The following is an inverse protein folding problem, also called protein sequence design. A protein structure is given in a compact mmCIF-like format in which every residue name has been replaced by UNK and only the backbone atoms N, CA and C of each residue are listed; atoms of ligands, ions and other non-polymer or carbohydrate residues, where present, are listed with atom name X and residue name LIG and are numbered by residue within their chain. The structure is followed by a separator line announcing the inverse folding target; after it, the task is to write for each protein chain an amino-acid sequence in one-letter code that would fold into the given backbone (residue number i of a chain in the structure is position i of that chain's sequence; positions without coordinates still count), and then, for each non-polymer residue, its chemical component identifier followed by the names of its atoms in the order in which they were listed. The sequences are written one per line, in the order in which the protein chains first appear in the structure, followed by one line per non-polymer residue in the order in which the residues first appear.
data_IF_125264444231
#
_entry.id   IF_125264444231
#
_cell.length_a   1.000
_cell.length_b   1.000
_cell.length_c   1.000
_cell.angle_alpha   90.00
_cell.angle_beta   90.00
_cell.angle_gamma   90.00
#
_symmetry.space_group_name_H-M   'P 1'
#
loop_
_entity.id
_entity.type
_entity.pdbx_description
1 polymer ?
#
# COMPACT_ATOMS: atom_id res chain seq x y z
N UNK A 1 -2.50 -0.41 -20.60
CA UNK A 1 -2.82 0.42 -19.00
C UNK A 1 -2.21 1.45 -18.85
N UNK A 2 -2.40 3.21 -18.63
CA UNK A 2 -1.88 4.37 -18.03
C UNK A 2 -1.60 4.01 -16.15
N UNK A 3 -0.40 3.80 -15.89
CA UNK A 3 0.26 4.03 -14.56
C UNK A 3 0.74 4.97 -13.77
N UNK A 4 0.22 6.14 -12.91
CA UNK A 4 0.55 6.90 -12.25
C UNK A 4 1.86 6.46 -10.82
N UNK A 5 2.84 6.73 -10.79
CA UNK A 5 4.06 6.32 -9.78
C UNK A 5 4.11 7.23 -9.19
N UNK A 6 3.92 7.47 -7.86
CA UNK A 6 3.91 8.57 -6.54
C UNK A 6 5.36 7.65 -5.85
N UNK A 7 6.39 8.21 -5.45
CA UNK A 7 7.65 7.08 -4.87
C UNK A 7 8.37 6.11 -5.70
N UNK A 8 8.30 6.31 -6.53
CA UNK A 8 8.85 5.53 -7.99
C UNK A 8 10.01 5.59 -7.85
N UNK A 9 10.59 6.56 -7.35
CA UNK A 9 12.40 6.83 -7.72
C UNK A 9 13.26 5.77 -7.53
N UNK A 10 12.86 4.89 -6.18
CA UNK A 10 13.90 4.12 -5.72
C UNK A 10 12.74 2.83 -5.57
N UNK A 11 13.29 1.40 -5.10
CA UNK A 11 12.60 0.46 -4.33
C UNK A 11 11.72 -0.04 -5.18
N UNK A 12 10.87 -0.47 -4.56
CA UNK A 12 9.72 -0.76 -4.56
C UNK A 12 8.27 -0.12 -6.16
N UNK A 13 9.09 1.23 -6.11
CA UNK A 13 7.96 2.34 -6.68
C UNK A 13 8.85 2.38 -8.08
N UNK A 14 10.43 1.84 -7.85
CA UNK A 14 11.33 1.78 -9.12
C UNK A 14 11.19 0.24 -10.28
N UNK A 15 11.11 -0.39 -9.16
CA UNK A 15 10.95 -2.51 -9.69
C UNK A 15 9.71 -1.95 -10.28
N UNK A 16 8.77 -1.84 -9.40
CA UNK A 16 7.43 -1.92 -9.93
C UNK A 16 6.90 -1.38 -11.26
N UNK A 17 7.31 -0.32 -11.39
CA UNK A 17 7.54 1.01 -13.12
C UNK A 17 8.24 0.38 -14.08
N UNK A 18 9.58 -0.30 -13.87
CA UNK A 18 10.08 -1.13 -14.79
C UNK A 18 9.27 -2.36 -15.26
N UNK A 19 8.81 -3.30 -14.23
CA UNK A 19 8.15 -4.40 -14.62
C UNK A 19 6.69 -3.80 -15.66
N UNK A 20 6.00 -2.98 -15.01
CA UNK A 20 4.67 -2.33 -15.83
C UNK A 20 5.49 -1.72 -17.39
N UNK A 21 6.44 -1.47 -17.38
CA UNK A 21 6.83 -0.53 -18.88
C UNK A 21 7.09 -1.86 -19.42
N UNK A 22 7.84 -2.99 -18.98
CA UNK A 22 8.20 -4.05 -20.16
C UNK A 22 6.96 -4.92 -20.15
N UNK A 23 5.95 -4.84 -19.44
CA UNK A 23 4.26 -5.41 -19.77
C UNK A 23 3.77 -4.74 -20.71
N UNK A 24 4.10 -3.28 -21.32
CA UNK A 24 3.87 -2.21 -22.05
C UNK A 24 2.73 -1.11 -22.20
N UNK A 25 2.71 -1.31 -20.35
CA UNK A 25 2.21 0.04 -19.77
C UNK A 25 2.47 1.12 -19.90
N UNK A 26 2.19 2.09 -19.81
CA UNK A 26 2.82 3.38 -19.93
C UNK A 26 2.81 4.17 -18.50
N UNK A 27 4.27 4.28 -18.06
CA UNK A 27 4.35 4.84 -16.56
C UNK A 27 4.58 6.03 -16.68
N UNK A 28 3.82 7.19 -15.74
CA UNK A 28 4.22 8.10 -15.75
C UNK A 28 4.56 8.56 -14.51
N UNK A 29 5.97 8.53 -14.10
CA UNK A 29 6.50 9.22 -12.45
C UNK A 29 6.34 10.97 -12.75
N UNK A 30 5.95 11.04 -11.56
CA UNK A 30 5.75 12.34 -11.30
C UNK A 30 6.40 13.64 -11.46
N UNK A 31 6.92 13.91 -12.85
CA UNK A 31 7.74 15.05 -13.50
C UNK A 31 6.42 16.10 -13.70
N UNK A 32 6.60 17.22 -13.36
CA UNK A 32 5.43 18.06 -13.55
C UNK A 32 5.17 18.64 -15.01
N UNK A 33 4.13 17.90 -15.73
CA UNK A 33 3.76 17.78 -17.27
C UNK A 33 1.93 17.15 -17.24
N UNK A 34 1.26 18.38 -17.23
CA UNK A 34 -0.20 18.15 -17.31
C UNK A 34 0.08 17.66 -18.59
N UNK A 35 -0.97 16.41 -18.69
CA UNK A 35 -1.21 15.75 -20.25
C UNK A 35 -2.75 15.22 -19.56
N UNK A 36 -3.70 15.25 -20.75
CA UNK A 36 -5.06 15.23 -20.34
C UNK A 36 -5.45 13.47 -20.47
N UNK A 37 -4.49 12.87 -19.38
CA UNK A 37 -4.38 11.13 -19.74
C UNK A 37 -5.33 10.61 -18.66
N UNK A 38 -6.53 9.95 -18.53
CA UNK A 38 -7.00 8.99 -18.09
C UNK A 38 -6.14 8.37 -17.38
N UNK A 39 -6.12 8.00 -15.81
CA UNK A 39 -5.04 7.26 -15.26
C UNK A 39 -6.36 5.86 -14.82
N UNK A 40 -5.60 4.49 -15.19
CA UNK A 40 -6.07 3.34 -15.14
C UNK A 40 -5.54 2.62 -13.45
N UNK A 41 -4.55 2.92 -13.13
CA UNK A 41 -3.87 2.90 -11.99
C UNK A 41 -2.60 4.10 -11.34
N UNK A 42 -3.44 4.25 -9.83
CA UNK A 42 -2.33 4.98 -8.90
C UNK A 42 -1.36 3.90 -7.73
N UNK A 43 0.17 3.87 -8.03
CA UNK A 43 0.69 3.28 -7.42
C UNK A 43 1.48 4.08 -6.50
N UNK A 44 1.17 3.75 -5.00
CA UNK A 44 1.54 5.23 -4.22
C UNK A 44 2.56 3.94 -3.42
N UNK A 45 3.94 4.47 -3.19
CA UNK A 45 5.20 3.45 -2.63
C UNK A 45 5.95 4.49 -1.71
N UNK A 46 5.29 6.11 -1.17
CA UNK A 46 5.97 7.19 -0.67
C UNK A 46 6.28 6.26 0.99
N UNK A 47 7.73 6.28 0.71
CA UNK A 47 7.67 6.11 2.14
C UNK A 47 9.23 6.78 2.65
N UNK A 48 9.65 6.82 4.67
CA UNK A 48 10.12 7.73 4.69
C UNK A 48 11.98 7.17 4.53
N UNK A 49 12.49 8.08 4.24
CA UNK A 49 13.92 7.24 3.67
C UNK A 49 15.17 8.14 5.08
N UNK A 50 14.54 9.01 5.52
CA UNK A 50 15.83 9.50 6.36
C UNK A 50 15.22 9.82 7.76
N UNK A 51 16.14 9.43 8.78
CA UNK A 51 16.10 8.97 9.81
C UNK A 51 16.95 8.63 10.70
N UNK A 52 17.08 9.08 11.95
CA UNK A 52 17.40 8.58 13.18
C UNK A 52 17.31 8.04 14.13
N UNK A 53 18.47 6.54 14.40
CA UNK A 53 18.38 5.75 15.41
C UNK A 53 18.55 6.07 16.33
N UNK A 54 17.69 6.12 17.38
CA UNK A 54 17.82 6.42 18.81
C UNK A 54 17.32 5.51 19.92
N UNK A 55 18.51 5.22 20.44
CA UNK A 55 18.57 3.64 21.56
C UNK A 55 17.30 3.79 22.32
N UNK A 56 16.68 4.92 22.66
CA UNK A 56 15.17 4.94 23.38
C UNK A 56 14.09 4.93 22.81
N UNK A 57 14.22 5.43 21.27
CA UNK A 57 12.81 6.11 20.96
C UNK A 57 12.88 5.02 19.45
N UNK A 58 14.03 4.22 19.14
CA UNK A 58 14.06 3.37 17.56
C UNK A 58 14.26 4.72 16.78
N UNK A 59 13.45 4.16 15.67
CA UNK A 59 13.96 4.75 14.20
C UNK A 59 12.84 6.28 14.54
N UNK A 60 13.63 7.28 14.16
CA UNK A 60 12.98 8.35 14.15
C UNK A 60 12.93 8.93 13.15
N UNK A 61 11.86 9.56 12.59
CA UNK A 61 11.44 10.04 11.02
C UNK A 61 11.18 11.25 10.94
N UNK A 62 12.39 12.37 10.14
CA UNK A 62 12.00 14.16 10.53
C UNK A 62 10.59 14.11 9.86
N UNK A 63 10.10 13.80 9.28
CA UNK A 63 8.47 14.61 8.78
C UNK A 63 7.37 12.75 9.15
N UNK A 64 7.11 12.67 10.31
CA UNK A 64 6.25 11.63 11.48
C UNK A 64 4.78 11.69 10.69
N UNK A 65 4.29 12.48 9.45
CA UNK A 65 3.11 12.17 9.13
C UNK A 65 3.51 11.90 7.13
N UNK A 66 4.48 11.82 6.94
CA UNK A 66 5.21 12.34 5.63
C UNK A 66 3.89 11.22 4.51
N UNK A 67 3.61 9.99 5.00
CA UNK A 67 3.07 9.20 4.16
C UNK A 67 1.52 9.48 4.05
N UNK A 68 1.09 9.66 5.47
CA UNK A 68 -0.70 9.81 6.24
C UNK A 68 -0.83 10.81 4.61
N UNK A 69 0.13 12.28 4.87
CA UNK A 69 -0.40 13.56 4.57
C UNK A 69 -0.20 13.41 2.80
N UNK A 70 1.06 12.40 2.24
CA UNK A 70 1.05 12.25 0.83
C UNK A 70 -0.06 11.79 0.48
N UNK A 71 -0.43 10.52 1.00
CA UNK A 71 -1.52 9.71 0.86
C UNK A 71 -2.25 10.93 0.76
N UNK A 72 -3.35 11.19 1.79
CA UNK A 72 -4.33 12.45 1.89
C UNK A 72 -4.37 13.31 0.36
N UNK A 73 -3.25 14.06 0.44
CA UNK A 73 -3.31 15.05 -1.12
C UNK A 73 -3.46 14.11 -2.02
N UNK A 74 -2.68 13.29 -2.47
CA UNK A 74 -2.91 12.44 -3.39
C UNK A 74 -4.56 12.02 -4.26
N UNK A 75 -5.46 11.61 -2.93
CA UNK A 75 -6.65 10.98 -2.57
C UNK A 75 -7.49 12.46 -2.99
N UNK A 76 -7.37 13.75 -2.45
CA UNK A 76 -7.96 14.70 -2.46
C UNK A 76 -7.42 15.78 -3.86
N UNK A 77 -6.94 14.94 -4.75
CA UNK A 77 -6.83 15.53 -5.91
C UNK A 77 -7.58 14.38 -6.74
N UNK A 78 -8.16 13.47 -6.51
CA UNK A 78 -8.38 12.36 -7.29
C UNK A 78 -10.09 13.28 -7.70
N UNK A 79 -10.22 13.58 -9.02
CA UNK A 79 -11.24 13.61 -9.41
C UNK A 79 -12.79 12.76 -9.23
N UNK A 80 -13.90 13.27 -8.67
CA UNK A 80 -15.05 12.85 -8.79
C UNK A 80 -15.40 11.88 -9.88
N UNK A 81 -14.98 10.91 -10.23
CA UNK A 81 -15.10 10.16 -11.12
C UNK A 81 -16.37 8.83 -10.84
N UNK A 82 -17.04 8.13 -11.62
CA UNK A 82 -18.12 7.44 -11.92
C UNK A 82 -17.39 6.46 -11.66
N UNK A 83 -18.27 5.00 -10.88
CA UNK A 83 -16.98 3.36 -10.07
C UNK A 83 -16.86 3.01 -11.25
N UNK A 84 -16.87 3.29 -12.72
CA UNK A 84 -16.26 2.68 -13.75
C UNK A 84 -15.36 3.28 -14.21
N UNK A 85 -15.04 4.43 -14.16
CA UNK A 85 -13.73 5.14 -14.14
C UNK A 85 -12.72 5.76 -13.18
N UNK A 86 -13.38 5.40 -11.99
CA UNK A 86 -12.22 5.43 -10.91
C UNK A 86 -10.84 4.76 -11.32
N UNK A 87 -9.69 5.44 -10.90
CA UNK A 87 -8.09 4.74 -11.00
C UNK A 87 -8.35 3.67 -10.15
N UNK A 88 -7.28 2.34 -10.34
CA UNK A 88 -7.54 1.40 -9.24
C UNK A 88 -6.18 1.78 -7.94
N UNK A 89 -6.47 2.06 -7.23
CA UNK A 89 -5.12 2.52 -5.98
C UNK A 89 -4.52 1.33 -5.46
N UNK A 90 -3.21 1.50 -5.37
CA UNK A 90 -2.44 0.35 -4.65
C UNK A 90 -1.27 1.36 -3.49
N UNK A 91 -1.73 1.12 -2.58
CA UNK A 91 -0.62 1.79 -1.33
C UNK A 91 0.66 0.90 -1.32
N UNK A 92 1.23 1.13 -0.79
CA UNK A 92 2.49 0.63 0.24
C UNK A 92 2.60 0.75 1.52
N UNK A 93 2.17 -0.04 2.19
CA UNK A 93 2.46 0.02 3.54
C UNK A 93 3.63 -0.92 4.42
N UNK A 94 3.39 -1.67 5.92
CA UNK A 94 4.50 -2.47 6.31
C UNK A 94 3.43 -3.43 7.00
N UNK A 95 4.31 -4.98 7.22
CA UNK A 95 3.63 -5.52 8.33
C UNK A 95 4.24 -5.39 9.56
N UNK A 96 2.86 -5.34 10.74
CA UNK A 96 3.01 -4.83 11.73
C UNK A 96 2.45 -3.61 11.98
N UNK A 97 2.26 -2.98 11.07
CA UNK A 97 1.79 -1.49 11.14
C UNK A 97 0.08 -1.88 11.89
N UNK A 98 -0.79 -3.21 11.51
CA UNK A 98 -2.00 -2.99 12.16
C UNK A 98 -1.77 -4.29 13.30
N UNK A 99 -2.74 -4.52 14.24
CA UNK A 99 -2.63 -5.62 15.71
C UNK A 99 -2.45 -6.72 15.21
N UNK A 100 -3.06 -7.35 13.68
CA UNK A 100 -3.62 -8.50 13.42
C UNK A 100 -2.39 -8.67 12.92
N UNK A 101 -1.56 -7.98 11.93
CA UNK A 101 -0.44 -7.86 10.97
C UNK A 101 0.81 -8.32 12.47
N UNK A 102 0.70 -7.50 13.38
CA UNK A 102 2.05 -7.65 13.94
C UNK A 102 2.12 -8.73 15.23
N UNK A 103 0.61 -9.21 15.36
CA UNK A 103 0.64 -10.29 15.92
C UNK A 103 1.09 -11.75 15.47
N UNK A 104 1.19 -11.94 14.24
CA UNK A 104 1.41 -12.86 12.88
C UNK A 104 3.60 -12.71 12.96
N UNK A 105 3.76 -11.83 13.33
CA UNK A 105 5.40 -11.41 13.75
C UNK A 105 5.82 -12.37 14.44
N UNK A 106 6.79 -13.36 14.21
CA UNK A 106 7.80 -14.03 14.60
C UNK A 106 8.13 -13.13 16.15
N UNK A 107 7.99 -13.78 17.95
CA UNK A 107 8.10 -13.07 18.89
C UNK A 107 9.66 -11.82 19.10
N UNK A 108 10.70 -12.57 18.54
CA UNK A 108 12.11 -11.53 18.59
C UNK A 108 11.71 -10.64 17.05
N UNK A 109 11.22 -10.70 16.44
CA UNK A 109 11.05 -9.60 15.00
C UNK A 109 9.90 -8.77 15.69
N UNK A 110 8.46 -8.95 16.78
CA UNK A 110 7.58 -8.20 17.31
C UNK A 110 8.10 -7.35 18.45
N UNK A 111 8.65 -7.61 18.96
CA UNK A 111 9.57 -6.47 19.64
C UNK A 111 10.57 -5.62 19.26
N UNK A 112 11.48 -6.06 18.51
CA UNK A 112 12.29 -5.13 17.56
C UNK A 112 11.20 -4.33 16.89
N UNK A 113 10.22 -4.30 16.07
CA UNK A 113 9.11 -3.72 15.49
C UNK A 113 7.87 -2.90 16.31
N UNK A 114 7.99 -3.00 16.88
CA UNK A 114 7.48 -2.51 17.97
C UNK A 114 8.02 -1.50 18.81
N UNK A 115 9.50 -1.32 19.12
CA UNK A 115 10.41 -0.42 19.60
C UNK A 115 11.25 0.09 18.32
N UNK A 116 11.62 -0.33 17.39
CA UNK A 116 12.71 0.42 15.94
C UNK A 116 11.74 0.95 15.13
N UNK A 117 10.68 1.10 15.13
CA UNK A 117 9.63 1.19 13.67
C UNK A 117 8.18 1.85 14.40
N UNK A 118 7.93 2.15 15.69
CA UNK A 118 7.31 2.76 16.05
C UNK A 118 6.54 4.09 15.57
N UNK A 119 7.49 5.00 15.17
CA UNK A 119 6.86 6.13 14.60
C UNK A 119 6.43 5.91 13.09
N UNK A 120 7.38 5.12 11.98
CA UNK A 120 7.60 4.60 10.60
C UNK A 120 6.24 4.07 10.36
N UNK A 121 5.63 3.35 11.51
CA UNK A 121 4.15 2.59 11.67
C UNK A 121 3.36 3.22 12.03
N UNK A 122 3.09 4.51 12.98
CA UNK A 122 1.98 5.42 13.77
C UNK A 122 1.74 6.02 11.77
N UNK A 123 2.92 6.87 11.11
CA UNK A 123 2.74 7.21 9.88
C UNK A 123 1.95 6.03 9.20
N UNK A 124 2.52 5.06 8.66
CA UNK A 124 1.61 4.03 8.05
C UNK A 124 0.35 3.61 8.59
N UNK A 125 -0.12 3.73 9.73
CA UNK A 125 -1.48 3.53 10.46
C UNK A 125 -2.35 4.34 10.17
N UNK A 126 -2.02 5.72 9.74
CA UNK A 126 -2.77 6.95 9.23
C UNK A 126 -3.19 6.68 8.22
N UNK A 127 -1.97 6.03 7.22
CA UNK A 127 -2.04 6.21 5.37
C UNK A 127 -3.19 4.89 5.18
N UNK A 128 -3.46 3.84 6.57
CA UNK A 128 -4.24 2.78 6.31
C UNK A 128 -5.41 2.99 6.39
N UNK A 129 -5.77 3.81 7.33
CA UNK A 129 -6.83 4.52 8.04
C UNK A 129 -7.26 5.10 7.28
N UNK A 130 -6.73 6.08 6.22
CA UNK A 130 -7.53 7.00 5.60
C UNK A 130 -7.90 6.21 3.74
N UNK A 131 -6.87 4.95 3.45
CA UNK A 131 -7.91 3.77 2.44
C UNK A 131 -8.58 3.35 3.24
N UNK A 132 -8.74 2.94 4.43
CA UNK A 132 -10.23 2.10 4.41
C UNK A 132 -10.96 3.18 4.86
N UNK A 133 -11.26 4.33 4.59
CA UNK A 133 -12.68 4.98 4.38
C UNK A 133 -12.51 5.16 2.96
N UNK A 134 -11.90 5.81 2.42
CA UNK A 134 -11.99 6.10 0.77
C UNK A 134 -12.42 5.11 0.50
N UNK A 135 -11.57 3.45 0.70
CA UNK A 135 -12.59 2.43 0.21
C UNK A 135 -13.84 1.72 1.25
N UNK A 136 -13.94 2.14 1.73
CA UNK A 136 -15.56 1.75 3.05
C UNK A 136 -15.25 0.55 3.70
N UNK A 137 -13.94 0.29 4.25
CA UNK A 137 -13.47 -0.92 4.66
C UNK A 137 -14.26 -0.56 6.22
N UNK A 138 -14.68 -0.95 7.21
CA UNK A 138 -14.65 -1.84 8.54
C UNK A 138 -12.96 -1.01 8.85
N UNK A 139 -13.19 -0.28 9.97
CA UNK A 139 -11.87 -0.23 10.59
C UNK A 139 -11.60 -0.87 12.01
N UNK A 140 -10.66 -1.54 12.42
CA UNK A 140 -10.88 -2.85 13.43
C UNK A 140 -9.29 -2.32 14.31
N UNK A 141 -8.92 -1.55 13.26
CA UNK A 141 -7.42 -1.34 14.52
C UNK A 141 -7.48 -0.03 15.43
N UNK A 142 -6.20 0.53 15.55
CA UNK A 142 -5.89 1.60 16.55
C UNK A 142 -6.30 2.34 15.85
N UNK A 143 -6.79 3.46 16.71
CA UNK A 143 -7.12 5.08 15.58
C UNK A 143 -5.55 5.84 16.06
N UNK A 144 -5.55 6.16 14.74
CA UNK A 144 -3.86 6.86 14.72
C UNK A 144 -4.14 8.09 15.70
N UNK A 145 -2.78 8.66 16.02
CA UNK A 145 -3.10 9.42 16.74
C UNK A 145 -3.12 10.96 16.35
N UNK A 146 -3.54 11.98 16.81
CA UNK A 146 -4.15 12.84 15.97
C UNK A 146 -2.75 13.97 15.20
N UNK A 147 -1.86 13.93 15.82
CA UNK A 147 -0.31 14.75 15.10
C UNK A 147 -0.19 13.56 13.86
N UNK A 148 -0.46 12.81 13.76
CA UNK A 148 -0.20 12.10 12.21
C UNK A 148 -1.98 12.29 11.35
N UNK A 149 -2.81 12.01 11.52
CA UNK A 149 -3.56 11.94 10.55
C UNK A 149 -4.62 13.28 11.04
N UNK A 150 -4.72 14.01 12.33
CA UNK A 150 -5.43 15.30 12.40
C UNK A 150 -6.95 14.58 12.83
N UNK A 151 -7.41 15.64 14.01
CA UNK A 151 -8.77 15.02 14.66
C UNK A 151 -10.13 15.10 13.95
N UNK A 152 -10.01 15.63 12.09
CA UNK A 152 -11.02 16.36 11.87
C UNK A 152 -10.36 16.01 10.21
N UNK A 153 -10.04 14.99 10.05
CA UNK A 153 -9.14 14.78 8.74
C UNK A 153 -10.17 14.03 7.57
N UNK A 154 -11.41 13.20 7.80
CA UNK A 154 -12.39 13.23 7.10
C UNK A 154 -13.20 14.53 6.07
N UNK A 155 -13.50 15.20 7.23
CA UNK A 155 -13.53 16.67 6.38
C UNK A 155 -12.83 17.59 5.70
N UNK A 156 -11.67 16.61 5.37
CA UNK A 156 -10.30 17.81 4.53
C UNK A 156 -11.30 17.41 3.05
N UNK A 157 -11.18 18.98 2.62
CA UNK A 157 -11.97 19.42 1.32
C UNK A 157 -11.01 18.45 -0.03
N UNK A 158 -11.60 18.07 -0.45
CA UNK A 158 -11.57 17.87 -1.62
C UNK A 158 -11.18 15.69 -1.88
N UNK A 159 -10.84 15.25 -0.33
CA UNK A 159 -10.64 14.05 -0.19
C UNK A 159 -11.98 13.44 0.13
N UNK A 160 -11.89 11.71 -1.13
CA UNK A 160 -13.16 11.31 -1.86
C UNK A 160 -14.07 10.46 -0.09
N UNK A 161 -15.06 10.39 -0.18
CA UNK A 161 -16.31 10.03 0.67
C UNK A 161 -16.15 8.76 0.86
N UNK A 162 -16.56 8.37 2.01
CA UNK A 162 -16.39 6.89 2.46
C UNK A 162 -16.87 6.26 1.54
N UNK A 163 -16.14 4.86 1.15
CA UNK A 163 -16.57 4.11 0.15
C UNK A 163 -16.46 4.47 -1.21
N UNK A 164 -15.86 6.12 -1.30
CA UNK A 164 -16.04 5.78 -2.69
C UNK A 164 -15.10 5.57 -4.00
N UNK A 165 -13.83 4.89 -3.18
CA UNK A 165 -12.87 4.13 -4.60
C UNK A 165 -13.10 2.82 -4.16
N UNK A 166 -13.89 2.24 -5.17
CA UNK A 166 -14.43 0.93 -5.26
C UNK A 166 -13.13 -0.08 -5.08
N UNK A 167 -12.09 0.44 -5.71
CA UNK A 167 -10.85 -0.45 -6.50
C UNK A 167 -9.99 0.50 -5.37
N UNK A 168 -9.40 -0.88 -4.32
CA UNK A 168 -8.30 -0.23 -3.47
C UNK A 168 -7.37 -1.36 -2.58
N UNK A 169 -6.24 -1.30 -2.88
CA UNK A 169 -5.38 -2.11 -2.18
C UNK A 169 -4.51 -1.68 -1.40
N UNK A 170 -4.61 -2.37 -0.42
CA UNK A 170 -3.29 -2.44 0.86
C UNK A 170 -2.29 -3.11 1.11
N UNK A 171 -0.65 -2.85 0.30
CA UNK A 171 0.40 -4.05 0.29
C UNK A 171 1.31 -3.87 1.67
N UNK A 172 1.02 -4.96 2.33
CA UNK A 172 2.09 -4.68 3.81
C UNK A 172 3.19 -6.28 3.56
N UNK A 173 4.27 -5.47 3.05
CA UNK A 173 5.52 -6.52 3.33
C UNK A 173 6.16 -6.27 4.22
N UNK A 174 6.96 -7.44 4.17
CA UNK A 174 7.65 -7.96 5.55
C UNK A 174 9.41 -7.81 5.12
N UNK A 175 10.17 -6.84 5.61
CA UNK A 175 11.37 -7.14 5.50
C UNK A 175 11.81 -6.85 4.17
N UNK A 176 11.81 -5.31 4.09
CA UNK A 176 12.59 -4.47 2.61
C UNK A 176 13.79 -5.13 2.51
N UNK A 177 14.62 -6.35 1.83
CA UNK A 177 15.83 -6.51 1.03
C UNK A 177 15.83 -6.16 -0.51
N UNK A 178 16.45 -5.48 -0.72
CA UNK A 178 17.22 -5.08 -2.07
C UNK A 178 17.39 -6.83 -2.53
N UNK A 179 17.15 -7.10 -3.92
CA UNK A 179 17.36 -8.05 -4.67
C UNK A 179 16.82 -7.84 -5.78
N UNK A 180 16.99 -9.45 -6.39
CA UNK A 180 16.26 -10.01 -7.17
C UNK A 180 14.94 -10.79 -6.74
N UNK A 181 13.66 -10.23 -7.12
CA UNK A 181 12.42 -11.17 -6.45
C UNK A 181 12.40 -12.62 -6.80
N UNK A 182 12.45 -12.78 -5.41
CA UNK A 182 12.77 -14.57 -5.72
C UNK A 182 11.55 -15.86 -5.92
N UNK A 183 10.35 -15.03 -6.15
CA UNK A 183 8.80 -15.22 -7.02
C UNK A 183 9.89 -15.70 -8.57
N UNK A 184 10.34 -14.85 -9.20
CA UNK A 184 10.81 -15.07 -10.46
C UNK A 184 11.77 -16.28 -10.96
N UNK A 185 12.24 -16.94 -9.69
CA UNK A 185 13.39 -18.19 -9.61
C UNK A 185 12.02 -19.19 -9.96
N UNK A 186 12.03 -19.81 -10.89
CA UNK A 186 11.37 -21.33 -11.45
C UNK A 186 11.62 -22.38 -10.39
N UNK A 187 10.53 -22.88 -9.29
CA UNK A 187 10.73 -23.84 -8.55
C UNK A 187 9.32 -24.34 -8.49
N UNK A 188 8.68 -25.37 -7.80
CA UNK A 188 7.76 -26.34 -7.77
C UNK A 188 6.53 -25.70 -6.71
N UNK A 189 6.80 -24.50 -6.13
CA UNK A 189 6.12 -24.01 -4.79
C UNK A 189 5.49 -22.63 -5.98
N UNK A 190 4.08 -22.16 -5.79
CA UNK A 190 3.71 -20.95 -5.64
C UNK A 190 4.28 -19.96 -5.43
N UNK A 191 4.30 -19.17 -6.21
CA UNK A 191 5.84 -17.87 -5.99
C UNK A 191 5.28 -16.91 -4.72
N UNK A 192 4.02 -16.93 -4.40
CA UNK A 192 3.02 -15.81 -3.92
C UNK A 192 2.10 -16.66 -2.87
N UNK A 193 2.37 -16.61 -1.36
CA UNK A 193 1.50 -17.08 -0.52
C UNK A 193 0.45 -15.80 -0.63
N UNK A 194 -0.88 -15.93 -1.13
CA UNK A 194 -1.91 -14.72 -1.20
C UNK A 194 -2.64 -15.18 0.03
N UNK A 195 -2.97 -14.42 1.05
CA UNK A 195 -3.89 -14.48 2.22
C UNK A 195 -4.81 -13.66 1.94
N UNK A 196 -5.69 -14.02 1.11
CA UNK A 196 -6.77 -13.45 1.29
C UNK A 196 -7.89 -12.93 2.49
N UNK A 197 -6.99 -11.98 3.24
CA UNK A 197 -8.50 -11.22 3.59
C UNK A 197 -8.74 -10.04 2.83
N UNK A 198 -9.49 -9.08 3.12
CA UNK A 198 -9.56 -7.78 2.86
C UNK A 198 -8.45 -7.22 3.22
N UNK A 199 -7.67 -7.39 3.92
CA UNK A 199 -6.34 -7.17 4.09
C UNK A 199 -5.11 -8.01 3.49
N UNK A 200 -4.46 -7.17 2.57
CA UNK A 200 -3.05 -8.30 2.24
C UNK A 200 -1.88 -7.91 3.22
N UNK A 201 -1.36 -9.01 3.38
CA UNK A 201 -0.11 -9.09 4.18
C UNK A 201 0.76 -10.23 3.02
N UNK A 202 1.76 -9.98 3.22
CA UNK A 202 2.91 -10.51 2.07
C UNK A 202 4.26 -10.69 3.07
N UNK A 203 4.47 -12.14 3.48
CA UNK A 203 5.73 -12.16 4.11
C UNK A 203 7.04 -12.89 3.45
N UNK A 204 7.79 -12.49 3.46
CA UNK A 204 9.55 -12.15 2.99
C UNK A 204 9.43 -11.70 1.52
N UNK A 205 10.53 -10.98 1.39
CA UNK A 205 11.08 -10.87 0.00
C UNK A 205 10.86 -10.90 -1.74
N UNK A 206 9.58 -10.60 -1.40
CA UNK A 206 8.77 -10.16 -2.41
C UNK A 206 7.89 -9.36 -3.30
N UNK A 207 8.14 -8.05 -2.47
CA UNK A 207 7.36 -6.60 -2.46
C UNK A 207 7.28 -6.39 -4.37
N UNK A 208 7.98 -6.41 -4.88
CA UNK A 208 8.19 -6.04 -6.82
C UNK A 208 7.18 -6.64 -7.60
N UNK A 209 7.39 -8.31 -6.83
CA UNK A 209 7.16 -9.21 -8.33
C UNK A 209 5.27 -9.21 -8.33
N UNK A 210 4.81 -9.59 -6.88
CA UNK A 210 3.26 -9.30 -6.44
C UNK A 210 2.77 -8.29 -7.21
N UNK A 211 3.04 -7.44 -6.55
CA UNK A 211 2.63 -5.96 -7.12
C UNK A 211 2.49 -5.83 -8.96
N UNK A 212 3.34 -6.38 -9.87
CA UNK A 212 2.94 -6.37 -11.07
C UNK A 212 2.15 -7.37 -11.62
N UNK A 213 2.20 -8.59 -10.81
CA UNK A 213 1.78 -9.63 -10.83
C UNK A 213 -0.21 -9.82 -11.07
N UNK A 214 -0.50 -8.77 -9.84
CA UNK A 214 -1.87 -8.59 -9.38
C UNK A 214 -2.47 -7.30 -10.09
N UNK A 215 -1.44 -6.89 -11.06
CA UNK A 215 -1.28 -5.74 -12.29
C UNK A 215 -1.82 -6.23 -13.05
N UNK A 216 -1.24 -7.14 -13.17
CA UNK A 216 -1.48 -8.07 -14.87
C UNK A 216 -2.58 -9.53 -14.87
N UNK A 217 -2.71 -9.77 -13.51
CA UNK A 217 -4.33 -10.36 -13.56
C UNK A 217 -5.17 -9.66 -13.47
N UNK A 218 -6.66 -9.99 -14.76
CA UNK A 218 -7.55 -9.27 -14.55
C UNK A 218 -8.05 -8.94 -13.53
N UNK A 219 -8.83 -8.16 -12.73
CA UNK A 219 -9.22 -7.66 -11.74
C UNK A 219 -10.96 -8.34 -11.54
N UNK A 220 -11.42 -8.78 -12.54
CA UNK A 220 -13.08 -10.02 -12.73
C UNK A 220 -12.30 -10.99 -12.00
N UNK A 221 -10.82 -11.49 -12.23
CA UNK A 221 -10.80 -13.02 -11.50
C UNK A 221 -10.38 -12.90 -9.93
N UNK A 222 -10.29 -11.55 -9.79
CA UNK A 222 -9.98 -11.03 -8.16
C UNK A 222 -11.44 -11.21 -7.60
N UNK A 223 -12.29 -10.75 -7.84
CA UNK A 223 -13.87 -10.43 -7.49
C UNK A 223 -14.62 -11.60 -7.72
N UNK A 224 -14.74 -12.56 -8.88
CA UNK A 224 -15.31 -13.59 -8.85
C UNK A 224 -15.09 -14.59 -8.05
N UNK A 225 -13.45 -15.24 -7.89
CA UNK A 225 -13.58 -15.65 -6.74
C UNK A 225 -13.70 -15.74 -5.24
N UNK A 226 -13.97 -14.55 -5.13
CA UNK A 226 -14.25 -13.66 -3.43
C UNK A 226 -16.16 -14.96 -3.03
N UNK A 227 -16.75 -14.96 -4.41
CA UNK A 227 -18.26 -15.49 -4.86
C UNK A 227 -18.19 -16.78 -4.29
N UNK A 228 -17.27 -17.79 -4.98
CA UNK A 228 -17.11 -19.22 -4.75
C UNK A 228 -16.60 -19.60 -3.57
N UNK A 229 -15.83 -18.93 -2.83
CA UNK A 229 -15.00 -19.53 -2.08
C UNK A 229 -15.17 -19.63 -0.38
N UNK A 230 -16.18 -19.02 -0.03
CA UNK A 230 -17.04 -18.80 0.73
C UNK A 230 -17.48 -20.35 1.47
N UNK A 231 -18.04 -21.10 0.37
CA UNK A 231 -18.41 -22.58 0.71
C UNK A 231 -17.51 -23.70 1.43
N UNK A 232 -16.10 -23.60 1.41
CA UNK A 232 -15.12 -24.50 2.40
C UNK A 232 -13.86 -24.01 2.81
N UNK A 233 -14.12 -24.09 4.13
CA UNK A 233 -12.97 -24.62 4.95
C UNK A 233 -13.26 -24.12 6.80
N UNK A 234 -13.82 -25.15 7.40
CA UNK A 234 -13.61 -25.22 8.71
C UNK A 234 -12.19 -25.81 8.72
#
# INVERSE_FOLDING_TARGET
MKAFVIGGSRNIGYYAAVRLLNQGATVTFLLRYPDDNSVDLVLFTVGAREGKVHLTRGFIIDIPDLCTKSLVNVLSTTPPTSASSSPRFITISSIGVTRAAHAKLPFLLRLLYAFLLREPHADKLGAERVAAHVAGWEWRDEEPIAEVLGANWQNQAGLPEQGQLKHFLVVRPALLTNGECQADKAGDKTPYRVIYMRYLGITRNLGHGLLASMVAQDSAYITEEIHSSLRTVV
#
